data_IF_054575305394
#
_entry.id   IF_054575305394
#
_cell.length_a   1.000
_cell.length_b   1.000
_cell.length_c   1.000
_cell.angle_alpha   90.00
_cell.angle_beta   90.00
_cell.angle_gamma   90.00
#
_symmetry.space_group_name_H-M   'P 1'
#
loop_
_entity.id
_entity.type
_entity.pdbx_description
1 polymer ?
#
# COMPACT_ATOMS: atom_id res chain seq x y z
N UNK A 1 13.07 -21.05 -14.03
CA UNK A 1 12.00 -20.37 -13.48
C UNK A 1 10.94 -21.67 -14.45
N UNK A 2 10.33 -22.19 -13.63
CA UNK A 2 8.54 -22.73 -14.17
C UNK A 2 7.87 -22.01 -15.13
N UNK A 3 7.90 -22.15 -16.30
CA UNK A 3 7.16 -21.38 -16.70
C UNK A 3 5.62 -22.26 -16.85
N UNK A 4 4.51 -21.65 -17.30
CA UNK A 4 3.19 -21.92 -17.26
C UNK A 4 3.05 -22.86 -18.53
N UNK A 5 2.79 -23.93 -19.09
CA UNK A 5 2.52 -24.68 -20.56
C UNK A 5 0.91 -25.45 -20.56
N UNK A 6 -0.20 -24.38 -19.96
CA UNK A 6 -1.04 -24.87 -20.36
C UNK A 6 -2.06 -23.74 -21.64
N UNK A 7 -3.18 -23.86 -22.03
CA UNK A 7 -3.85 -23.07 -22.75
C UNK A 7 -4.28 -21.80 -22.52
N UNK A 8 -4.83 -21.32 -21.30
CA UNK A 8 -5.13 -19.99 -21.02
C UNK A 8 -4.68 -19.23 -21.85
N UNK A 9 -5.62 -18.14 -22.48
CA UNK A 9 -5.12 -16.68 -23.25
C UNK A 9 -5.73 -15.61 -22.33
N UNK A 10 -5.62 -14.54 -21.81
CA UNK A 10 -5.80 -13.57 -21.28
C UNK A 10 -6.91 -12.69 -22.02
N UNK A 11 -8.28 -12.40 -21.55
CA UNK A 11 -8.93 -10.95 -22.13
C UNK A 11 -8.72 -9.56 -22.86
N UNK A 12 -9.05 -8.91 -23.69
CA UNK A 12 -7.95 -7.50 -23.82
C UNK A 12 -8.64 -6.90 -22.26
N UNK A 13 -9.80 -7.02 -21.84
CA UNK A 13 -10.44 -6.23 -20.82
C UNK A 13 -9.03 -6.68 -19.55
N UNK A 14 -8.39 -7.93 -19.42
CA UNK A 14 -7.51 -8.72 -18.06
C UNK A 14 -6.54 -8.18 -18.40
N UNK A 15 -6.50 -7.80 -20.17
CA UNK A 15 -4.51 -6.70 -20.47
C UNK A 15 -5.00 -5.59 -20.20
N UNK A 16 -5.62 -5.06 -20.57
CA UNK A 16 -6.31 -3.33 -19.89
C UNK A 16 -6.34 -3.35 -18.82
N UNK A 17 -6.65 -4.15 -17.74
CA UNK A 17 -6.36 -3.94 -16.14
C UNK A 17 -5.42 -4.56 -15.51
N UNK A 18 -4.33 -5.16 -16.22
CA UNK A 18 -3.18 -5.18 -16.00
C UNK A 18 -2.44 -4.12 -16.30
N UNK A 19 -2.75 -3.37 -17.18
CA UNK A 19 -1.97 -2.33 -17.97
C UNK A 19 -2.45 -0.89 -17.21
N UNK A 20 -3.55 -1.01 -16.82
CA UNK A 20 -4.00 0.03 -16.14
C UNK A 20 -3.23 0.32 -14.52
N UNK A 21 -3.07 -1.09 -14.24
CA UNK A 21 -2.33 -1.37 -12.94
C UNK A 21 -0.60 -0.99 -12.94
N UNK A 22 -0.34 -1.29 -13.90
CA UNK A 22 1.29 -0.48 -14.52
C UNK A 22 1.42 0.40 -14.18
N UNK A 23 0.48 1.12 -15.30
CA UNK A 23 0.44 2.55 -14.83
C UNK A 23 0.41 3.25 -13.56
N UNK A 24 -0.30 3.23 -12.95
CA UNK A 24 -1.00 3.72 -11.42
C UNK A 24 0.88 3.06 -10.79
N UNK A 25 1.16 2.21 -10.78
CA UNK A 25 2.66 1.46 -10.22
C UNK A 25 3.86 2.99 -10.71
N UNK A 26 3.69 2.98 -11.78
CA UNK A 26 4.59 3.91 -12.33
C UNK A 26 4.47 5.32 -11.71
N UNK A 27 3.78 5.04 -11.71
CA UNK A 27 3.53 6.92 -10.75
C UNK A 27 3.59 6.82 -9.32
N UNK A 28 3.62 5.67 -8.70
CA UNK A 28 4.05 5.45 -7.58
C UNK A 28 5.65 5.67 -7.17
N UNK A 29 6.21 4.95 -7.96
CA UNK A 29 7.77 4.74 -8.95
C UNK A 29 8.10 5.68 -9.23
N UNK A 30 7.78 6.95 -9.60
CA UNK A 30 8.16 8.39 -9.62
C UNK A 30 7.82 8.98 -8.53
N UNK A 31 7.01 8.86 -7.85
CA UNK A 31 7.25 9.35 -6.25
C UNK A 31 8.37 9.04 -5.53
N UNK A 32 8.61 8.04 -5.49
CA UNK A 32 9.44 7.30 -4.22
C UNK A 32 10.91 7.53 -5.09
N UNK A 33 11.09 7.68 -6.51
CA UNK A 33 12.54 8.47 -7.10
C UNK A 33 12.56 9.99 -6.73
N UNK A 34 11.42 10.35 -6.55
CA UNK A 34 12.17 11.93 -6.17
C UNK A 34 11.88 11.98 -4.63
N UNK A 35 11.38 11.15 -3.99
CA UNK A 35 12.05 10.62 -2.50
C UNK A 35 13.73 10.82 -2.30
N UNK A 36 13.25 9.76 -3.54
CA UNK A 36 15.33 8.91 -3.50
C UNK A 36 16.30 10.23 -3.68
N UNK A 37 16.35 10.58 -4.67
CA UNK A 37 16.72 12.42 -5.23
C UNK A 37 16.89 13.20 -3.72
N UNK A 38 15.94 13.47 -2.84
CA UNK A 38 16.74 14.09 -1.92
C UNK A 38 17.64 13.95 -0.77
N UNK A 39 18.51 13.45 -1.18
CA UNK A 39 19.97 12.55 -0.24
C UNK A 39 20.10 13.63 0.86
N UNK A 40 20.32 14.70 0.77
CA UNK A 40 20.79 16.00 1.45
C UNK A 40 19.26 16.61 2.13
N UNK A 41 19.45 16.29 4.08
CA UNK A 41 17.96 17.01 4.31
C UNK A 41 18.97 18.00 5.72
N UNK A 42 19.09 19.56 4.58
CA UNK A 42 19.36 20.27 5.20
C UNK A 42 18.19 21.25 6.78
N UNK A 43 18.64 20.67 7.88
CA UNK A 43 17.51 21.02 8.72
C UNK A 43 17.72 22.54 9.31
N UNK A 44 17.11 23.62 8.91
CA UNK A 44 17.25 25.10 9.01
C UNK A 44 16.82 25.12 10.94
N UNK A 45 17.67 25.39 11.39
CA UNK A 45 17.25 25.97 12.74
C UNK A 45 17.52 27.70 12.95
N UNK A 46 16.03 27.72 12.95
CA UNK A 46 16.11 29.47 13.22
C UNK A 46 15.86 29.81 14.72
N UNK A 47 15.25 29.11 15.43
CA UNK A 47 15.12 29.18 16.93
C UNK A 47 17.22 29.47 17.38
N UNK A 48 17.61 30.74 17.69
CA UNK A 48 18.79 30.86 18.53
C UNK A 48 19.39 30.63 19.24
N UNK A 49 18.40 30.23 20.56
CA UNK A 49 18.16 29.43 21.82
C UNK A 49 18.37 27.92 21.47
N UNK A 50 17.74 27.30 20.64
CA UNK A 50 18.06 25.79 19.94
C UNK A 50 19.60 25.65 19.58
N UNK A 51 19.78 26.86 18.42
CA UNK A 51 21.23 26.60 18.27
C UNK A 51 22.37 26.41 18.52
N UNK A 52 22.08 27.46 20.05
CA UNK A 52 23.06 27.29 21.27
C UNK A 52 23.02 26.36 21.69
N UNK A 53 21.83 25.59 22.16
CA UNK A 53 21.88 24.45 22.79
C UNK A 53 22.83 23.12 22.02
N UNK A 54 22.69 23.06 20.97
CA UNK A 54 23.39 22.26 19.90
C UNK A 54 24.82 22.40 19.77
N UNK A 55 25.27 23.91 19.78
CA UNK A 55 26.75 24.06 19.85
C UNK A 55 27.30 23.75 21.08
N UNK A 56 26.38 23.68 22.51
CA UNK A 56 26.86 23.12 23.67
C UNK A 56 26.96 22.04 23.63
N UNK A 57 26.10 21.06 23.15
CA UNK A 57 26.06 19.79 23.10
C UNK A 57 27.22 19.09 22.83
N UNK A 58 27.65 17.73 23.67
CA UNK A 58 28.93 17.41 23.58
C UNK A 58 29.28 16.04 22.43
N UNK A 59 28.10 15.67 22.23
CA UNK A 59 27.96 14.12 22.14
C UNK A 59 27.09 14.08 20.77
N UNK A 60 26.91 13.01 19.99
CA UNK A 60 26.01 13.11 18.96
C UNK A 60 25.30 12.25 19.58
N UNK A 61 24.87 12.09 19.99
CA UNK A 61 23.63 11.49 21.02
C UNK A 61 22.95 12.59 21.48
N UNK A 62 23.94 13.99 22.27
CA UNK A 62 22.94 14.77 23.15
C UNK A 62 21.99 15.98 21.86
N UNK A 63 22.74 15.75 20.38
CA UNK A 63 22.34 16.92 19.38
C UNK A 63 21.56 15.94 18.59
N UNK A 64 21.33 14.50 18.78
CA UNK A 64 20.16 14.18 18.39
C UNK A 64 18.75 14.20 19.50
N UNK A 65 19.15 14.05 20.81
CA UNK A 65 17.80 14.14 21.57
C UNK A 65 17.50 15.37 21.86
N UNK A 66 18.34 16.64 21.12
CA UNK A 66 17.55 18.17 21.29
C UNK A 66 16.81 18.37 20.15
N UNK A 67 17.66 17.61 19.11
CA UNK A 67 16.58 17.56 17.74
C UNK A 67 15.58 17.25 17.81
N UNK A 68 15.33 15.69 18.83
CA UNK A 68 14.37 14.88 18.30
C UNK A 68 13.22 15.69 19.49
N UNK A 69 13.33 16.47 20.36
CA UNK A 69 12.56 16.92 21.40
C UNK A 69 12.14 18.35 21.10
N UNK A 70 12.89 18.63 20.09
CA UNK A 70 12.60 20.16 19.75
C UNK A 70 12.08 19.90 17.97
N UNK A 71 11.69 18.35 17.48
CA UNK A 71 11.07 18.21 16.59
C UNK A 71 11.53 18.79 14.82
N UNK A 72 12.96 18.98 15.13
CA UNK A 72 13.71 19.17 13.91
C UNK A 72 13.30 18.11 13.41
N UNK A 73 13.91 16.26 13.59
CA UNK A 73 14.07 15.27 12.82
C UNK A 73 12.77 14.87 11.99
N UNK A 74 11.56 15.48 12.98
CA UNK A 74 10.07 15.08 12.34
C UNK A 74 9.84 15.05 10.83
N UNK A 75 10.23 15.98 10.03
CA UNK A 75 10.62 15.97 8.38
C UNK A 75 11.21 15.26 8.03
N UNK A 76 12.56 15.00 8.82
CA UNK A 76 13.10 13.58 8.03
C UNK A 76 12.93 11.90 8.45
N UNK A 77 12.08 12.24 9.61
CA UNK A 77 11.78 10.68 9.95
C UNK A 77 10.28 10.50 9.61
N UNK A 78 9.59 11.87 8.65
CA UNK A 78 8.42 11.68 7.80
C UNK A 78 8.71 11.30 6.45
N UNK A 79 10.04 11.62 5.66
CA UNK A 79 10.41 11.50 4.33
C UNK A 79 10.78 9.83 4.87
N UNK A 80 11.77 9.56 5.49
CA UNK A 80 12.01 8.23 5.59
C UNK A 80 11.19 7.23 5.87
N UNK A 81 10.16 7.36 6.96
CA UNK A 81 9.28 6.66 7.03
C UNK A 81 8.57 6.22 5.78
N UNK A 82 7.82 7.55 4.87
CA UNK A 82 7.36 7.54 3.79
C UNK A 82 8.16 6.64 2.56
N UNK A 83 9.63 7.03 2.53
CA UNK A 83 10.45 6.57 1.37
C UNK A 83 10.06 5.21 1.50
N UNK A 84 10.59 4.72 2.73
CA UNK A 84 10.77 2.82 2.88
C UNK A 84 9.34 2.12 2.99
N UNK A 85 8.35 2.21 3.09
CA UNK A 85 6.88 2.28 2.77
C UNK A 85 6.65 1.45 1.55
N UNK A 86 6.55 3.39 0.70
CA UNK A 86 6.18 3.75 -0.86
C UNK A 86 7.47 2.19 -1.72
N UNK A 87 8.62 2.18 -0.86
CA UNK A 87 9.77 1.37 -2.06
C UNK A 87 8.96 -0.27 -1.67
N UNK A 88 8.50 -0.58 -0.21
CA UNK A 88 8.14 -2.03 0.02
C UNK A 88 6.84 -2.05 -0.86
N UNK A 89 5.94 -1.21 -0.69
CA UNK A 89 5.06 -1.08 -1.75
C UNK A 89 5.42 -1.53 -2.96
N UNK A 90 5.85 -0.47 -4.14
CA UNK A 90 5.97 -0.73 -5.13
C UNK A 90 6.66 -1.93 -5.67
N UNK A 91 7.68 -2.51 -4.73
CA UNK A 91 8.77 -3.69 -4.92
C UNK A 91 7.22 -4.94 -4.88
N UNK A 92 7.00 -5.10 -3.78
CA UNK A 92 5.67 -6.17 -3.74
C UNK A 92 4.37 -6.27 -4.86
N UNK A 93 4.03 -4.85 -4.86
CA UNK A 93 2.85 -4.65 -6.00
C UNK A 93 3.46 -4.76 -7.43
N UNK A 94 4.70 -4.83 -7.90
CA UNK A 94 5.73 -5.13 -9.08
C UNK A 94 5.56 -6.22 -9.31
N UNK A 95 5.85 -7.17 -8.26
CA UNK A 95 5.81 -9.02 -8.32
C UNK A 95 4.86 -9.51 -8.40
N UNK A 96 3.12 -8.60 -7.48
CA UNK A 96 2.14 -9.01 -7.65
C UNK A 96 1.84 -9.20 -9.03
N UNK A 97 1.73 -7.80 -9.64
CA UNK A 97 1.35 -7.92 -11.11
C UNK A 97 2.52 -8.87 -12.16
N UNK A 98 4.19 -8.67 -11.82
CA UNK A 98 4.46 -9.48 -12.95
C UNK A 98 4.13 -10.91 -12.36
N UNK A 99 3.70 -11.22 -11.98
CA UNK A 99 3.05 -13.05 -11.64
C UNK A 99 1.51 -13.24 -12.41
N UNK A 100 0.98 -12.03 -12.15
CA UNK A 100 -0.25 -12.55 -12.70
C UNK A 100 0.05 -12.36 -14.22
N UNK A 101 1.00 -11.62 -14.90
CA UNK A 101 1.02 -11.73 -16.19
C UNK A 101 1.65 -12.97 -16.34
N UNK A 102 2.38 -13.20 -15.85
CA UNK A 102 3.11 -15.15 -15.53
C UNK A 102 1.75 -16.33 -15.18
N UNK A 103 0.59 -16.06 -15.42
CA UNK A 103 -0.61 -16.74 -15.02
C UNK A 103 -0.29 -17.87 -13.81
N UNK A 104 0.26 -17.11 -12.80
CA UNK A 104 0.76 -17.15 -11.14
C UNK A 104 -0.37 -16.45 -10.41
N UNK A 105 -1.72 -16.61 -10.32
CA UNK A 105 -2.22 -15.86 -9.31
C UNK A 105 -2.34 -16.07 -8.29
N UNK A 106 -1.97 -17.06 -7.85
CA UNK A 106 -1.69 -17.24 -5.87
C UNK A 106 -0.35 -16.83 -5.97
N UNK A 107 0.42 -16.41 -6.26
CA UNK A 107 1.65 -15.78 -6.00
C UNK A 107 1.53 -14.60 -5.84
N UNK A 108 0.41 -13.77 -7.64
CA UNK A 108 0.12 -12.59 -7.00
C UNK A 108 -0.53 -11.85 -5.83
N UNK A 109 -1.72 -12.96 -5.74
CA UNK A 109 -2.31 -12.76 -4.30
C UNK A 109 -1.67 -13.05 -2.76
N UNK A 110 -1.14 -13.64 -2.86
CA UNK A 110 -0.14 -13.61 -1.84
C UNK A 110 1.11 -12.33 -1.58
N UNK A 111 1.59 -12.07 -2.95
CA UNK A 111 2.02 -11.02 -3.06
C UNK A 111 1.32 -9.16 -2.40
N UNK A 112 0.61 -9.65 -3.21
CA UNK A 112 -0.64 -8.59 -3.11
C UNK A 112 -1.21 -7.95 -1.68
N UNK A 113 -0.84 -9.33 -0.87
CA UNK A 113 -2.07 -9.20 0.67
C UNK A 113 -0.85 -8.04 1.44
N UNK A 114 -0.06 -8.11 1.70
CA UNK A 114 1.12 -7.31 2.83
C UNK A 114 0.80 -5.76 2.22
N UNK A 115 1.42 -5.06 0.84
CA UNK A 115 0.76 -3.82 0.42
C UNK A 115 -0.34 -3.36 0.14
N UNK A 116 -1.12 -3.60 0.08
CA UNK A 116 -2.95 -3.31 -0.16
C UNK A 116 -3.37 -3.43 1.91
N UNK A 117 -3.00 -4.45 2.73
CA UNK A 117 -3.87 -5.17 3.12
C UNK A 117 -2.90 -4.21 4.68
N UNK A 118 -1.44 -3.79 4.46
CA UNK A 118 -0.39 -3.65 5.57
C UNK A 118 -0.06 -1.81 5.22
N UNK A 119 0.63 -2.39 4.51
CA UNK A 119 1.64 -1.07 3.72
C UNK A 119 0.83 -0.16 3.37
N UNK A 120 -0.46 -0.19 2.78
CA UNK A 120 -1.41 1.11 2.83
C UNK A 120 -1.98 1.57 3.51
N UNK A 121 -2.23 0.96 4.75
CA UNK A 121 -2.72 1.04 6.04
C UNK A 121 -1.90 2.15 6.85
N UNK A 122 -0.41 1.91 6.86
CA UNK A 122 0.64 2.77 6.97
C UNK A 122 0.60 4.14 6.39
N UNK A 123 0.54 3.81 5.20
CA UNK A 123 0.35 5.29 3.99
C UNK A 123 -0.97 6.29 5.00
N UNK A 124 -1.88 4.85 5.02
CA UNK A 124 -3.34 6.08 5.17
C UNK A 124 -3.44 6.63 6.60
N UNK A 125 -2.46 6.44 7.56
CA UNK A 125 -2.08 6.64 8.87
C UNK A 125 -1.33 7.94 8.90
N UNK A 126 -0.38 7.75 8.08
CA UNK A 126 0.53 8.61 7.91
C UNK A 126 -0.14 10.25 7.20
N UNK A 127 -0.91 9.83 6.16
CA UNK A 127 -1.82 11.10 5.39
C UNK A 127 -2.94 11.65 6.71
N UNK A 128 -3.20 10.80 7.39
CA UNK A 128 -3.88 11.44 8.52
C UNK A 128 -3.12 12.33 9.41
N UNK A 129 -1.94 11.64 10.10
CA UNK A 129 -1.42 12.36 11.18
C UNK A 129 0.48 12.02 11.07
N UNK A 130 1.52 12.59 9.76
CA UNK A 130 2.99 12.00 10.17
C UNK A 130 3.47 11.82 11.07
N UNK A 131 3.09 12.45 12.12
CA UNK A 131 4.11 12.65 13.57
C UNK A 131 3.79 11.55 14.48
N UNK A 132 2.43 11.57 14.47
CA UNK A 132 2.05 10.07 15.76
C UNK A 132 2.26 9.08 15.16
N UNK A 133 1.84 8.87 13.18
CA UNK A 133 2.49 7.55 12.66
C UNK A 133 3.65 7.29 12.88
N UNK A 134 4.79 8.22 12.73
CA UNK A 134 6.35 8.22 12.62
C UNK A 134 6.29 7.42 14.71
N UNK A 135 6.11 8.35 15.38
CA UNK A 135 5.66 7.93 16.79
C UNK A 135 5.78 6.35 17.10
N UNK A 136 4.43 6.19 16.78
CA UNK A 136 3.82 4.98 16.68
C UNK A 136 5.11 3.41 16.11
N UNK A 137 5.37 4.11 14.28
CA UNK A 137 6.58 3.03 13.81
C UNK A 137 7.61 2.85 14.73
N UNK A 138 8.75 3.75 15.27
CA UNK A 138 9.67 3.73 16.21
C UNK A 138 9.57 3.69 17.79
N UNK A 139 8.19 3.10 18.03
CA UNK A 139 7.86 2.97 19.47
C UNK A 139 8.48 1.14 19.75
N UNK A 140 9.03 1.27 21.29
CA UNK A 140 9.29 0.17 21.01
C UNK A 140 8.05 -0.46 21.29
N UNK A 141 6.97 -0.80 21.01
CA UNK A 141 5.84 -1.65 21.08
C UNK A 141 5.40 -1.70 20.10
N UNK A 142 5.74 -3.48 20.03
CA UNK A 142 5.14 -4.26 18.20
C UNK A 142 3.55 -4.11 18.52
N UNK A 143 2.95 -4.66 19.71
CA UNK A 143 1.49 -4.89 19.95
C UNK A 143 0.70 -3.50 19.24
N UNK A 144 1.25 -2.54 19.01
CA UNK A 144 0.78 -1.05 18.92
C UNK A 144 0.78 -0.90 17.45
N UNK A 145 1.73 -1.37 16.84
CA UNK A 145 1.95 -1.64 15.22
C UNK A 145 0.84 -2.68 14.51
N UNK A 146 0.52 -3.32 15.34
CA UNK A 146 -0.24 -4.18 14.70
C UNK A 146 -1.51 -4.26 14.25
N UNK A 147 -2.28 -4.20 12.87
CA UNK A 147 -3.75 -3.58 12.30
C UNK A 147 -4.76 -4.53 12.94
N UNK A 148 -5.65 -3.90 13.22
CA UNK A 148 -6.98 -4.85 13.86
C UNK A 148 -7.08 -5.52 14.71
N UNK A 149 -5.36 -4.97 16.09
CA UNK A 149 -5.44 -5.90 17.07
C UNK A 149 -6.49 -6.13 17.69
N UNK A 150 -7.21 -7.52 17.78
CA UNK A 150 -8.41 -8.19 18.95
C UNK A 150 -8.61 -7.17 20.59
N UNK A 151 -7.46 -6.45 20.91
CA UNK A 151 -7.62 -6.22 22.25
C UNK A 151 -7.62 -4.65 22.32
N UNK A 152 -8.12 -3.94 21.03
CA UNK A 152 -8.00 -2.45 20.81
C UNK A 152 -6.82 -1.58 21.15
N UNK A 153 -5.62 -2.01 20.65
CA UNK A 153 -4.24 -1.40 21.17
C UNK A 153 -4.03 -0.94 19.69
N UNK A 154 -3.83 -1.47 18.38
CA UNK A 154 -3.48 -1.80 17.20
C UNK A 154 -4.27 -0.23 16.40
N UNK A 155 -3.99 -0.38 15.51
CA UNK A 155 -4.50 0.34 14.01
C UNK A 155 -5.96 -0.60 13.83
N UNK A 156 -6.86 1.12 14.11
CA UNK A 156 -8.02 1.05 13.82
C UNK A 156 -8.04 0.95 11.78
N UNK A 157 -8.14 -0.01 11.14
CA UNK A 157 -7.70 0.50 9.53
C UNK A 157 -9.42 0.55 9.10
N UNK A 158 -10.42 0.51 9.48
CA UNK A 158 -11.71 0.95 8.84
C UNK A 158 -11.80 2.27 9.37
N UNK A 159 -11.51 2.67 10.72
CA UNK A 159 -11.37 4.07 11.10
C UNK A 159 -10.64 4.91 10.36
N UNK A 160 -9.37 4.52 10.02
CA UNK A 160 -8.45 5.24 9.07
C UNK A 160 -8.79 5.05 8.24
N UNK A 161 -9.19 4.46 6.94
CA UNK A 161 -10.09 4.26 5.44
C UNK A 161 -11.18 5.35 5.49
N UNK A 162 -11.80 5.35 6.68
CA UNK A 162 -13.11 6.19 6.59
C UNK A 162 -12.61 7.58 6.96
N UNK A 163 -11.95 8.11 7.41
CA UNK A 163 -10.94 9.12 7.60
C UNK A 163 -10.36 9.86 6.56
N UNK A 164 -9.44 8.80 5.67
CA UNK A 164 -8.57 9.01 4.48
C UNK A 164 -9.58 9.31 3.09
N UNK A 165 -11.06 8.26 2.95
CA UNK A 165 -11.89 9.11 2.06
C UNK A 165 -12.66 10.17 2.34
N UNK A 166 -12.46 10.86 3.17
CA UNK A 166 -13.21 12.38 3.41
C UNK A 166 -12.08 13.40 2.98
N UNK A 167 -10.59 13.09 3.46
CA UNK A 167 -9.48 13.79 3.12
C UNK A 167 -9.08 13.90 1.51
N UNK A 168 -9.52 12.96 0.66
CA UNK A 168 -9.41 12.58 -0.86
C UNK A 168 -10.98 13.15 -1.45
N UNK A 169 -12.14 13.19 -0.66
CA UNK A 169 -13.13 13.68 -1.11
C UNK A 169 -13.75 12.52 -2.12
N UNK A 170 -13.50 11.17 -1.34
CA UNK A 170 -13.99 9.89 -2.03
C UNK A 170 -14.89 9.35 -1.17
N UNK A 171 -15.62 10.07 -0.81
CA UNK A 171 -17.10 9.44 0.09
C UNK A 171 -17.54 8.43 -0.79
N UNK A 172 -17.93 8.55 -1.70
CA UNK A 172 -18.99 7.39 -2.71
C UNK A 172 -18.52 6.44 -2.74
N UNK A 173 -16.84 5.73 -2.16
CA UNK A 173 -15.97 4.40 -2.35
C UNK A 173 -16.25 3.77 -0.98
N UNK A 174 -16.81 3.98 -0.19
CA UNK A 174 -16.89 4.07 1.53
C UNK A 174 -16.68 2.48 2.02
N UNK A 175 -17.05 1.74 1.36
CA UNK A 175 -17.22 0.35 1.61
C UNK A 175 -16.57 -0.10 0.37
N UNK A 176 -16.66 -0.03 -0.74
CA UNK A 176 -16.21 -1.14 -1.70
C UNK A 176 -14.69 -1.08 -1.35
N UNK A 177 -13.87 -0.03 -1.62
CA UNK A 177 -12.14 -0.39 -1.29
C UNK A 177 -11.73 -1.39 -0.05
N UNK A 178 -12.61 -0.57 1.16
CA UNK A 178 -12.29 -1.36 2.67
C UNK A 178 -12.41 -2.87 2.13
N UNK A 179 -13.45 -3.48 1.75
CA UNK A 179 -14.25 -4.93 1.74
C UNK A 179 -13.15 -5.27 0.53
N UNK A 180 -12.80 -4.86 -0.42
CA UNK A 180 -12.20 -5.24 -1.33
C UNK A 180 -10.44 -5.39 -0.73
N UNK A 181 -10.27 -4.80 0.44
CA UNK A 181 -8.88 -5.27 1.10
C UNK A 181 -9.39 -6.46 2.13
N UNK A 182 -10.12 -6.15 3.25
CA UNK A 182 -10.35 -6.89 4.13
C UNK A 182 -11.08 -7.85 4.38
N UNK A 183 -12.72 -7.84 3.50
CA UNK A 183 -13.43 -8.80 3.81
C UNK A 183 -12.95 -9.89 3.70
N UNK A 184 -13.76 -11.20 4.44
CA UNK A 184 -13.10 -12.56 4.77
C UNK A 184 -14.34 -13.81 4.03
N UNK A 185 -15.42 -12.89 3.83
CA UNK A 185 -16.87 -13.96 3.36
C UNK A 185 -16.55 -13.50 1.68
N UNK A 186 -16.27 -12.50 1.45
CA UNK A 186 -16.05 -12.16 0.23
C UNK A 186 -14.80 -12.26 -0.83
N UNK A 187 -14.51 -12.66 -1.72
CA UNK A 187 -13.44 -12.44 -2.81
C UNK A 187 -12.76 -11.00 -2.91
N UNK A 188 -11.81 -11.11 -1.65
CA UNK A 188 -10.96 -10.03 -1.27
C UNK A 188 -9.40 -10.08 -1.51
N UNK A 189 -8.31 -8.79 -1.18
CA UNK A 189 -7.21 -9.41 -1.42
C UNK A 189 -6.67 -10.07 0.22
N UNK A 190 -7.44 -10.04 1.22
CA UNK A 190 -6.89 -10.65 2.46
C UNK A 190 -7.32 -11.79 2.32
N UNK A 191 -8.71 -12.38 1.64
CA UNK A 191 -9.18 -13.78 1.93
C UNK A 191 -8.68 -14.47 1.27
N UNK A 192 -8.06 -14.05 -0.65
CA UNK A 192 -7.51 -15.14 -1.20
C UNK A 192 -5.86 -14.77 -0.67
N UNK A 193 -5.25 -13.73 -0.49
CA UNK A 193 -4.14 -13.97 -0.11
C UNK A 193 -3.58 -14.76 1.02
N UNK A 194 -4.55 -14.66 2.18
CA UNK A 194 -4.69 -15.75 3.38
C UNK A 194 -4.52 -17.12 3.18
N UNK A 195 -5.79 -17.62 1.72
CA UNK A 195 -5.65 -19.20 1.14
C UNK A 195 -4.29 -19.23 0.24
N UNK A 196 -3.76 -18.28 -0.22
CA UNK A 196 -2.69 -17.90 -1.15
C UNK A 196 -1.52 -19.19 -0.62
N UNK A 197 -1.28 -18.30 1.06
CA UNK A 197 -0.40 -18.55 2.21
C UNK A 197 0.24 -19.32 2.97
N UNK A 198 -1.33 -20.27 2.98
CA UNK A 198 -1.51 -21.63 3.62
C UNK A 198 -1.49 -22.91 2.76
N UNK A 199 -1.06 -23.88 2.68
CA UNK A 199 -1.39 -25.42 2.42
C UNK A 199 -2.62 -25.47 2.45
N UNK A 200 -3.24 -25.45 3.96
CA UNK A 200 -5.05 -25.67 3.89
C UNK A 200 -5.19 -24.80 5.21
N UNK A 201 -6.64 -24.08 4.88
CA UNK A 201 -7.44 -23.12 5.58
C UNK A 201 -8.50 -23.48 6.18
N UNK A 202 -8.42 -23.78 7.99
CA UNK A 202 -9.49 -24.27 8.16
C UNK A 202 -10.76 -23.19 9.59
N UNK A 203 -10.14 -21.82 8.85
CA UNK A 203 -10.89 -20.74 8.79
C UNK A 203 -12.67 -20.57 7.81
N UNK A 204 -13.14 -19.44 8.70
CA UNK A 204 -14.51 -19.41 8.43
C UNK A 204 -14.39 -18.59 7.35
N UNK A 205 -13.69 -18.34 6.01
CA UNK A 205 -13.39 -18.12 4.64
C UNK A 205 -14.16 -18.82 3.46
N UNK A 206 -13.50 -18.35 2.45
CA UNK A 206 -13.96 -18.99 1.22
C UNK A 206 -13.43 -20.57 1.73
N UNK A 207 -14.28 -21.44 1.52
CA UNK A 207 -14.49 -22.86 2.02
C UNK A 207 -13.67 -23.35 0.88
N UNK A 208 -12.36 -24.48 1.20
CA UNK A 208 -12.10 -24.83 0.09
C UNK A 208 -12.96 -26.39 0.10
N UNK A 209 -13.21 -27.48 -1.19
CA UNK A 209 -13.75 -28.30 -1.00
C UNK A 209 -12.85 -29.60 -0.96
N UNK A 210 -13.54 -30.40 0.06
CA UNK A 210 -13.20 -31.70 0.40
C UNK A 210 -11.97 -32.24 -0.36
N UNK A 211 -10.70 -32.22 0.22
CA UNK A 211 -9.68 -33.17 -1.00
C UNK A 211 -8.58 -32.49 -1.38
N UNK A 212 -8.73 -31.06 -1.30
CA UNK A 212 -7.97 -29.93 -2.12
C UNK A 212 -6.65 -29.21 -1.13
N UNK A 213 -5.72 -28.89 -1.46
CA UNK A 213 -4.70 -28.26 -1.27
C UNK A 213 -4.98 -26.49 -1.89
N UNK A 214 -5.69 -26.10 -1.38
CA UNK A 214 -5.63 -24.66 -2.13
C UNK A 214 -5.25 -24.75 -3.26
N UNK A 215 -4.04 -23.67 -3.45
CA UNK A 215 -3.61 -23.42 -5.02
C UNK A 215 -2.23 -24.52 -5.18
N UNK A 216 -2.50 -25.66 -5.13
CA UNK A 216 -1.38 -26.60 -4.97
C UNK A 216 -1.67 -27.16 -6.17
N UNK A 217 -3.04 -27.46 -6.87
CA UNK A 217 -3.43 -28.34 -8.11
C UNK A 217 -4.13 -27.04 -8.97
N UNK A 218 -3.15 -25.99 -9.53
CA UNK A 218 -3.83 -24.92 -10.48
C UNK A 218 -3.60 -25.31 -11.79
N UNK A 219 -5.25 -25.42 -12.23
CA UNK A 219 -5.77 -25.82 -13.38
C UNK A 219 -5.78 -24.37 -14.16
N UNK A 220 -6.06 -24.57 -15.36
CA UNK A 220 -6.53 -23.08 -16.45
C UNK A 220 -7.89 -22.73 -16.04
N UNK A 221 -8.78 -23.34 -15.42
CA UNK A 221 -10.41 -22.50 -14.70
C UNK A 221 -9.51 -21.83 -13.73
N UNK A 222 -8.55 -22.40 -12.82
CA UNK A 222 -8.43 -21.70 -11.63
C UNK A 222 -7.57 -20.59 -11.89
N UNK A 223 -6.28 -20.69 -12.82
CA UNK A 223 -6.23 -19.25 -13.36
C UNK A 223 -6.67 -18.42 -13.74
N UNK A 224 -7.65 -18.74 -14.57
CA UNK A 224 -8.67 -17.87 -15.58
C UNK A 224 -9.47 -16.65 -14.19
N UNK A 225 -10.03 -17.86 -13.09
CA UNK A 225 -11.38 -17.26 -12.27
C UNK A 225 -10.19 -16.32 -11.53
N UNK A 226 -9.03 -16.41 -10.96
CA UNK A 226 -8.41 -16.09 -9.96
C UNK A 226 -8.11 -14.80 -10.90
N UNK A 227 -7.43 -14.51 -12.19
CA UNK A 227 -7.47 -13.66 -13.00
C UNK A 227 -8.01 -12.65 -13.19
N UNK A 228 -9.31 -13.48 -13.80
CA UNK A 228 -10.40 -12.48 -13.57
C UNK A 228 -10.97 -11.27 -12.07
N UNK A 229 -10.43 -11.76 -10.80
CA UNK A 229 -11.28 -11.36 -9.56
C UNK A 229 -10.07 -10.51 -9.31
N UNK A 230 -8.57 -10.95 -9.64
CA UNK A 230 -7.67 -9.87 -9.82
C UNK A 230 -7.84 -8.57 -10.72
N UNK A 231 -7.92 -8.66 -11.84
CA UNK A 231 -8.56 -7.79 -12.63
C UNK A 231 -9.66 -6.77 -12.71
N UNK A 232 -10.37 -7.81 -11.59
CA UNK A 232 -11.35 -6.49 -11.12
C UNK A 232 -11.62 -5.92 -10.20
N UNK A 233 -10.37 -6.41 -8.88
CA UNK A 233 -10.20 -5.51 -7.54
C UNK A 233 -8.87 -4.47 -7.80
N UNK A 234 -8.23 -4.76 -8.29
CA UNK A 234 -6.65 -4.45 -8.01
C UNK A 234 -6.96 -2.66 -8.73
N UNK A 235 -7.32 -2.56 -9.62
CA UNK A 235 -7.61 -0.77 -10.50
C UNK A 235 -8.09 -0.13 -9.60
N UNK A 236 -9.34 -0.01 -9.20
CA UNK A 236 -9.53 0.60 -8.21
C UNK A 236 -9.19 0.70 -7.12
N UNK A 237 -7.95 -0.24 -6.58
CA UNK A 237 -7.51 0.07 -5.49
C UNK A 237 -5.96 0.25 -5.76
N UNK A 238 -5.46 0.87 -7.22
CA UNK A 238 -4.18 1.46 -7.68
C UNK A 238 -4.94 2.43 -7.52
N UNK A 239 -5.75 2.98 -8.33
CA UNK A 239 -6.84 4.11 -8.21
C UNK A 239 -6.25 4.99 -7.11
N UNK A 240 -6.73 4.24 -5.49
CA UNK A 240 -6.75 4.87 -4.54
C UNK A 240 -5.05 5.15 -3.85
N UNK A 241 -4.98 4.26 -4.27
CA UNK A 241 -2.98 4.12 -3.96
C UNK A 241 -2.70 5.53 -4.63
N UNK A 242 -2.59 5.68 -5.72
CA UNK A 242 -2.17 7.18 -6.14
C UNK A 242 -2.53 7.98 -5.53
N UNK A 243 -3.87 8.13 -5.15
CA UNK A 243 -4.61 9.52 -4.60
C UNK A 243 -3.62 9.69 -3.28
N UNK A 244 -3.40 8.61 -2.40
CA UNK A 244 -3.27 8.13 -1.27
C UNK A 244 -2.09 8.83 -0.98
N UNK A 245 -0.80 8.61 -2.13
CA UNK A 245 0.19 8.82 -2.26
C UNK A 245 0.33 10.59 -2.56
N UNK A 246 -0.33 10.89 -3.61
CA UNK A 246 -0.35 12.20 -4.23
C UNK A 246 -0.81 12.90 -2.49
N UNK A 247 -1.24 13.02 -2.07
CA UNK A 247 -2.08 14.01 -1.11
C UNK A 247 -0.72 13.73 0.36
N UNK A 248 -0.30 12.25 0.57
CA UNK A 248 0.21 12.03 1.32
C UNK A 248 2.17 13.09 1.14
N UNK A 249 2.11 12.94 -0.26
CA UNK A 249 3.63 13.59 -0.86
C UNK A 249 3.25 15.32 -0.52
N UNK A 250 2.10 15.75 -1.02
CA UNK A 250 1.35 17.60 -0.90
C UNK A 250 1.81 17.46 0.73
N UNK A 251 1.03 16.40 1.32
CA UNK A 251 1.51 16.86 3.17
C UNK A 251 2.66 17.19 3.32
N UNK A 252 3.57 16.24 2.90
CA UNK A 252 4.86 16.16 3.65
C UNK A 252 6.08 17.03 2.90
N UNK A 253 6.05 17.42 1.73
CA UNK A 253 6.83 18.33 1.11
C UNK A 253 6.01 19.51 0.44
N UNK A 254 4.83 19.72 0.80
CA UNK A 254 4.23 21.03 0.11
C UNK A 254 3.84 21.08 -2.05
N UNK A 255 4.14 19.79 -2.37
CA UNK A 255 4.47 19.64 -3.60
C UNK A 255 3.32 18.62 -4.27
N UNK A 256 2.70 18.97 -4.90
CA UNK A 256 1.97 18.08 -5.66
C UNK A 256 2.28 17.90 -7.32
N UNK A 257 1.78 16.42 -7.67
CA UNK A 257 2.05 15.84 -8.50
C UNK A 257 0.70 16.19 -9.74
N UNK A 258 0.70 16.99 -10.85
CA UNK A 258 -0.12 16.98 -11.20
C UNK A 258 -0.54 15.55 -12.10
N UNK A 259 -2.08 15.20 -11.57
CA UNK A 259 -2.44 13.69 -12.13
C UNK A 259 -3.26 14.35 -13.12
N UNK A 260 -3.58 15.12 -13.93
CA UNK A 260 -4.37 15.20 -15.14
C UNK A 260 -4.56 13.71 -15.97
N UNK A 261 -3.11 13.81 -16.42
CA UNK A 261 -2.66 12.85 -17.34
C UNK A 261 -2.98 11.45 -17.17
N UNK A 262 -3.05 11.17 -15.36
CA UNK A 262 -4.17 9.83 -14.95
C UNK A 262 -5.41 9.75 -14.86
N UNK A 263 -5.81 11.37 -14.61
CA UNK A 263 -7.30 11.30 -14.16
C UNK A 263 -7.40 11.06 -15.38
N UNK A 264 -7.19 11.43 -16.91
CA UNK A 264 -7.97 11.17 -18.10
C UNK A 264 -7.51 9.86 -18.42
N UNK A 265 -6.68 8.79 -18.26
CA UNK A 265 -6.73 7.73 -18.69
C UNK A 265 -7.42 6.69 -17.80
N UNK A 266 -7.65 7.16 -16.14
CA UNK A 266 -8.74 6.68 -15.07
C UNK A 266 -9.69 6.63 -15.76
N UNK A 267 -10.33 7.57 -16.33
CA UNK A 267 -11.47 7.99 -16.69
C UNK A 267 -11.83 7.24 -18.25
N UNK A 268 -10.79 7.18 -18.86
CA UNK A 268 -11.01 6.01 -20.37
C UNK A 268 -10.87 4.41 -19.61
N UNK A 269 -10.64 3.89 -18.87
CA UNK A 269 -10.88 3.18 -18.21
C UNK A 269 -11.74 2.47 -17.76
N UNK A 270 -12.28 3.40 -16.72
CA UNK A 270 -13.20 3.07 -16.09
C UNK A 270 -14.70 3.11 -16.77
N UNK A 271 -15.01 4.24 -17.76
CA UNK A 271 -15.77 4.40 -18.65
C UNK A 271 -16.04 3.96 -19.79
N UNK A 272 -14.72 3.12 -19.91
CA UNK A 272 -14.73 1.94 -21.42
C UNK A 272 -15.71 0.50 -20.98
N UNK A 273 -15.13 0.59 -19.63
CA UNK A 273 -15.79 -0.65 -18.95
C UNK A 273 -16.86 -0.52 -18.15
N UNK A 274 -17.91 -0.98 -18.49
CA UNK A 274 -19.36 -0.39 -17.50
C UNK A 274 -18.93 -1.45 -16.40
N UNK A 275 -18.48 -1.16 -15.15
CA UNK A 275 -18.05 -1.65 -13.93
C UNK A 275 -19.59 -1.68 -13.16
#
# INVERSE_FOLDING_TARGET
>A
MLRYSGSFVPTEEMINAIEYCETCLNICEAFFLELNNQESCTIPIEDAQLKEQIKKAQSVCEIEEIARTNSLLDNMYNKRLLKYLLMDFCIYVGQSILNIKQFNPQIAFCLARKPFCETLCYLEKMLINPEETVKLVFSDNAQNKDIDNRNNKGINSKETYHAVLKILGLDDLKESIYDMRYAKDIPSIRAIGDRASHIATSGAGIKVESGELNFIFIEDGVIEDFTKIYCKLLPLLMYYVVYVINHLFNKIFGKEIDLKEFNKATDEFFWKENY
#
